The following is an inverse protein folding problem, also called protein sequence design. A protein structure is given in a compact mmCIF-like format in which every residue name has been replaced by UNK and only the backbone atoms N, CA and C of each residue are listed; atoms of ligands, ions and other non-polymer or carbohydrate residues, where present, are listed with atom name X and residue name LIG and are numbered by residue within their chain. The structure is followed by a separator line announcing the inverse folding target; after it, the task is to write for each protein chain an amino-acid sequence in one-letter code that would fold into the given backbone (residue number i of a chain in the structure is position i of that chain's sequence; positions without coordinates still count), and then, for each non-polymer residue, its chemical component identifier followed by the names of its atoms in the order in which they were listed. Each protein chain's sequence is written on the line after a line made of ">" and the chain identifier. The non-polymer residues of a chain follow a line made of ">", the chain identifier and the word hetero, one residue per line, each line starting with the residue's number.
data_IF_956750015078
#
_entry.id   IF_956750015078
#
_cell.length_a   1.000
_cell.length_b   1.000
_cell.length_c   1.000
_cell.angle_alpha   90.00
_cell.angle_beta   90.00
_cell.angle_gamma   90.00
#
_symmetry.space_group_name_H-M   'P 1'
#
loop_
_entity.id
_entity.type
_entity.pdbx_description
1 polymer ?
#
# COMPACT_ATOMS: atom_id res chain seq x y z
N UNK A 1 -4.35 -9.75 -13.79
CA UNK A 1 -5.42 -9.04 -13.10
C UNK A 1 -5.34 -7.55 -13.78
N UNK A 2 -6.05 -7.13 -14.81
CA UNK A 2 -6.64 -5.96 -15.29
C UNK A 2 -7.33 -5.39 -13.91
N UNK A 3 -6.93 -4.59 -12.78
CA UNK A 3 -8.16 -4.12 -12.36
C UNK A 3 -9.64 -3.28 -12.78
N UNK A 4 -9.56 -2.98 -13.99
CA UNK A 4 -10.45 -2.24 -14.86
C UNK A 4 -11.78 -3.31 -15.82
N UNK A 5 -11.24 -4.42 -15.34
CA UNK A 5 -12.15 -5.41 -16.05
C UNK A 5 -12.87 -6.67 -15.60
N UNK A 6 -11.90 -7.06 -14.07
CA UNK A 6 -12.59 -7.87 -13.01
C UNK A 6 -13.38 -7.36 -12.17
N UNK A 7 -14.28 -8.40 -12.08
CA UNK A 7 -15.41 -8.24 -10.88
C UNK A 7 -14.39 -7.79 -9.38
N UNK A 8 -14.92 -6.90 -8.57
CA UNK A 8 -14.32 -6.68 -7.25
C UNK A 8 -15.22 -8.01 -6.12
N UNK A 9 -14.47 -8.63 -5.46
CA UNK A 9 -15.06 -9.14 -4.29
C UNK A 9 -14.33 -8.68 -3.27
N UNK A 10 -15.27 -8.23 -2.36
CA UNK A 10 -15.36 -7.75 -1.23
C UNK A 10 -15.02 -8.49 0.15
N UNK A 11 -14.12 -8.34 0.54
CA UNK A 11 -14.06 -9.42 2.18
C UNK A 11 -14.19 -8.18 3.48
N UNK A 12 -15.64 -8.63 3.27
CA UNK A 12 -16.21 -8.21 5.35
C UNK A 12 -15.00 -8.05 5.78
N UNK A 13 -14.80 -7.15 7.16
CA UNK A 13 -14.07 -7.30 8.06
C UNK A 13 -14.77 -8.58 9.29
N UNK A 14 -14.61 -9.67 9.98
CA UNK A 14 -15.58 -10.55 10.30
C UNK A 14 -16.07 -9.36 11.38
N UNK A 15 -17.72 -9.83 11.49
CA UNK A 15 -18.34 -9.16 12.62
C UNK A 15 -18.29 -10.36 13.12
N UNK A 16 -17.15 -11.00 13.57
CA UNK A 16 -17.22 -12.01 14.52
C UNK A 16 -16.77 -11.37 16.18
N UNK A 17 -16.45 -10.45 16.27
CA UNK A 17 -16.53 -9.63 17.51
C UNK A 17 -17.35 -8.32 17.99
N UNK A 18 -18.84 -8.19 17.14
CA UNK A 18 -19.94 -7.45 17.43
C UNK A 18 -20.29 -7.68 18.88
N UNK A 19 -20.20 -8.76 19.69
CA UNK A 19 -20.49 -9.18 20.96
C UNK A 19 -19.50 -8.61 21.90
N UNK A 20 -18.18 -7.95 22.12
CA UNK A 20 -17.43 -8.00 22.52
C UNK A 20 -16.53 -6.40 22.27
N UNK A 21 -17.40 -5.05 21.35
CA UNK A 21 -16.32 -4.12 20.97
C UNK A 21 -18.06 -3.41 22.14
N UNK A 22 -17.16 -2.39 22.89
CA UNK A 22 -17.71 -1.41 23.11
C UNK A 22 -18.18 -0.36 22.52
N UNK A 23 -19.05 0.07 22.19
CA UNK A 23 -19.44 1.27 21.04
C UNK A 23 -19.48 1.41 19.40
N UNK A 24 -19.42 0.26 18.91
CA UNK A 24 -19.85 -0.16 17.81
C UNK A 24 -18.45 0.87 17.31
N UNK A 25 -17.27 1.00 17.65
CA UNK A 25 -16.19 1.73 17.25
C UNK A 25 -14.74 0.21 16.47
N UNK A 26 -14.37 0.82 15.32
CA UNK A 26 -13.19 -0.33 14.92
C UNK A 26 -12.21 -0.20 16.08
N UNK A 27 -11.69 -1.97 15.81
CA UNK A 27 -10.65 -2.09 16.83
C UNK A 27 -9.20 -1.56 16.27
N UNK A 28 -9.66 -0.59 15.06
CA UNK A 28 -7.50 -0.17 14.22
C UNK A 28 -8.54 1.24 13.80
N UNK A 29 -7.42 2.45 13.94
CA UNK A 29 -7.67 2.93 12.72
C UNK A 29 -6.58 2.83 11.38
N UNK A 30 -6.86 4.19 10.82
CA UNK A 30 -5.90 4.02 9.49
C UNK A 30 -5.09 5.41 9.91
N UNK A 31 -3.99 5.89 10.04
CA UNK A 31 -2.78 6.52 10.01
C UNK A 31 -2.42 7.18 8.46
N UNK A 32 -2.62 8.40 8.22
CA UNK A 32 -2.13 8.78 6.52
C UNK A 32 -1.28 9.99 7.31
N UNK A 33 0.24 9.29 7.01
CA UNK A 33 1.26 11.13 6.89
C UNK A 33 1.36 11.10 5.67
N UNK A 34 1.85 12.15 5.78
CA UNK A 34 1.86 13.16 4.45
C UNK A 34 3.39 13.45 4.60
N UNK A 35 4.16 13.16 3.11
CA UNK A 35 5.37 13.26 3.10
C UNK A 35 6.19 14.53 3.17
N UNK A 36 5.01 15.32 2.35
CA UNK A 36 5.40 16.57 2.21
C UNK A 36 5.62 17.08 0.45
N UNK A 37 6.52 15.79 -0.32
CA UNK A 37 6.59 15.74 -1.34
C UNK A 37 5.87 16.01 -2.79
N UNK A 38 5.45 17.15 -3.36
CA UNK A 38 4.62 17.64 -4.25
C UNK A 38 4.90 17.21 -5.43
N UNK A 39 6.36 17.21 -5.92
CA UNK A 39 6.80 17.04 -7.56
C UNK A 39 7.35 15.90 -7.89
N UNK A 40 7.13 15.04 -8.52
CA UNK A 40 7.63 13.93 -9.05
C UNK A 40 9.24 13.60 -9.29
N UNK A 41 9.56 13.05 -8.81
CA UNK A 41 11.20 12.50 -9.21
C UNK A 41 11.51 12.57 -10.89
N UNK A 42 12.39 12.86 -10.53
CA UNK A 42 13.04 12.41 -12.32
C UNK A 42 12.54 11.63 -13.35
N UNK A 43 12.02 11.75 -14.47
CA UNK A 43 11.59 10.49 -15.68
C UNK A 43 12.67 9.45 -15.14
N UNK A 44 13.85 9.27 -14.80
CA UNK A 44 14.73 8.37 -15.01
C UNK A 44 14.68 7.00 -14.11
N UNK A 45 13.85 7.30 -13.11
CA UNK A 45 13.60 6.09 -12.26
C UNK A 45 12.49 6.53 -11.59
N UNK A 46 11.46 6.87 -12.22
CA UNK A 46 10.26 6.53 -11.66
C UNK A 46 9.20 5.74 -12.35
N UNK A 47 7.45 5.92 -11.85
CA UNK A 47 6.90 4.79 -12.25
C UNK A 47 6.85 4.25 -13.72
N UNK A 48 6.96 4.70 -14.95
CA UNK A 48 7.09 4.37 -15.79
C UNK A 48 8.01 3.61 -16.52
N UNK A 49 9.32 3.75 -15.69
CA UNK A 49 10.70 2.62 -15.77
C UNK A 49 10.29 1.24 -15.14
N UNK A 50 9.51 1.58 -13.87
CA UNK A 50 9.15 0.10 -13.15
C UNK A 50 7.63 -0.48 -13.93
N UNK A 51 6.85 0.05 -14.84
CA UNK A 51 6.21 -0.37 -15.85
C UNK A 51 7.02 -1.63 -17.08
N UNK A 52 7.99 -0.63 -16.97
CA UNK A 52 9.15 -0.92 -18.66
C UNK A 52 9.98 -2.46 -18.03
N UNK A 53 10.08 -2.15 -16.88
CA UNK A 53 10.94 -3.44 -16.26
C UNK A 53 9.82 -4.41 -16.16
N UNK A 54 8.59 -4.28 -15.50
CA UNK A 54 7.58 -5.47 -15.52
C UNK A 54 7.45 -6.30 -16.64
N UNK A 55 7.08 -5.04 -17.62
CA UNK A 55 6.64 -5.87 -19.00
C UNK A 55 7.64 -6.45 -19.71
N UNK A 56 9.14 -6.20 -19.20
CA UNK A 56 10.36 -7.02 -19.94
C UNK A 56 10.55 -8.01 -19.25
N UNK A 57 10.38 -8.09 -18.00
CA UNK A 57 10.36 -9.11 -17.16
C UNK A 57 9.17 -10.19 -17.64
N UNK A 58 7.85 -9.84 -17.71
CA UNK A 58 7.14 -10.94 -18.23
C UNK A 58 7.30 -11.41 -19.73
N UNK A 59 7.64 -10.48 -20.65
CA UNK A 59 7.90 -10.87 -21.54
C UNK A 59 9.18 -12.24 -21.97
N UNK A 60 10.03 -11.82 -20.91
CA UNK A 60 11.44 -12.66 -20.83
C UNK A 60 10.77 -14.50 -20.38
N UNK A 61 10.12 -14.20 -19.75
CA UNK A 61 9.44 -15.47 -18.81
C UNK A 61 8.36 -16.21 -19.91
N UNK A 62 7.35 -15.02 -20.47
CA UNK A 62 6.65 -15.91 -21.57
C UNK A 62 7.33 -16.63 -22.49
N UNK A 63 8.55 -15.77 -22.93
CA UNK A 63 9.08 -16.17 -24.08
C UNK A 63 10.30 -17.63 -23.92
N UNK A 64 10.49 -18.00 -22.20
CA UNK A 64 10.91 -19.28 -21.88
C UNK A 64 9.91 -20.05 -21.38
N UNK A 65 9.03 -19.65 -21.50
CA UNK A 65 7.90 -21.29 -21.60
C UNK A 65 7.09 -21.54 -22.74
N UNK A 66 7.67 -20.64 -23.88
CA UNK A 66 6.95 -20.51 -25.35
C UNK A 66 5.24 -19.74 -25.24
N UNK A 67 5.17 -18.87 -24.54
CA UNK A 67 3.49 -18.13 -24.49
C UNK A 67 3.96 -17.15 -25.44
N UNK A 68 4.83 -16.52 -26.36
CA UNK A 68 5.21 -15.16 -26.88
C UNK A 68 4.11 -14.51 -27.63
N UNK A 69 3.25 -15.03 -28.08
CA UNK A 69 1.62 -14.66 -28.57
C UNK A 69 0.85 -13.90 -26.79
N UNK A 70 1.28 -14.48 -26.08
CA UNK A 70 0.39 -13.70 -24.63
C UNK A 70 0.92 -11.95 -24.30
N UNK A 71 -0.02 -10.98 -24.04
CA UNK A 71 0.55 -10.05 -24.15
C UNK A 71 1.46 -10.00 -22.33
N UNK A 72 2.73 -9.34 -22.64
CA UNK A 72 3.61 -9.03 -21.98
C UNK A 72 3.55 -8.17 -20.52
N UNK A 73 2.40 -9.16 -19.58
CA UNK A 73 2.10 -8.71 -18.35
C UNK A 73 2.67 -9.61 -17.62
N UNK A 74 2.84 -9.30 -16.37
CA UNK A 74 3.12 -10.22 -15.48
C UNK A 74 2.01 -11.28 -14.66
N UNK A 75 0.95 -10.38 -15.05
CA UNK A 75 -0.30 -11.08 -14.44
C UNK A 75 -0.83 -11.86 -15.86
N UNK A 76 -0.07 -12.07 -17.00
CA UNK A 76 -0.33 -13.30 -17.79
C UNK A 76 0.44 -14.37 -17.34
N UNK A 77 1.90 -14.50 -16.72
CA UNK A 77 2.30 -15.23 -16.41
C UNK A 77 1.80 -16.10 -15.42
N UNK A 78 1.80 -17.46 -15.62
CA UNK A 78 1.25 -18.61 -14.47
C UNK A 78 2.72 -18.44 -13.42
N UNK A 79 1.93 -18.65 -11.99
CA UNK A 79 3.04 -18.56 -11.14
C UNK A 79 4.20 -19.67 -11.17
N UNK A 80 3.67 -20.84 -11.45
CA UNK A 80 4.28 -21.94 -12.06
C UNK A 80 5.49 -21.71 -13.45
N UNK A 81 4.99 -20.97 -14.50
CA UNK A 81 5.56 -20.45 -15.10
C UNK A 81 7.08 -19.85 -14.26
N UNK A 82 6.64 -18.39 -13.40
CA UNK A 82 7.90 -17.53 -12.90
C UNK A 82 8.98 -18.69 -11.62
N UNK A 83 7.92 -19.66 -10.82
CA UNK A 83 8.95 -20.30 -10.40
C UNK A 83 9.79 -21.33 -10.95
N UNK A 84 9.40 -21.87 -11.65
CA UNK A 84 10.29 -22.79 -12.71
C UNK A 84 11.33 -22.02 -14.19
N UNK A 85 11.34 -20.57 -13.98
CA UNK A 85 11.91 -19.90 -15.49
C UNK A 85 12.11 -18.31 -14.53
N UNK A 86 12.58 -17.92 -13.19
CA UNK A 86 12.76 -16.97 -13.21
C UNK A 86 14.61 -16.86 -13.06
N UNK A 87 15.07 -17.87 -13.38
CA UNK A 87 16.41 -17.52 -13.35
C UNK A 87 17.19 -17.29 -14.62
N UNK A 88 16.13 -17.27 -15.45
CA UNK A 88 16.38 -16.46 -17.12
C UNK A 88 16.20 -14.57 -16.97
N UNK A 89 15.54 -14.37 -15.35
CA UNK A 89 15.79 -12.59 -15.61
C UNK A 89 16.78 -12.42 -15.05
N UNK A 90 17.31 -11.09 -15.92
CA UNK A 90 18.36 -10.20 -15.01
C UNK A 90 18.02 -9.91 -13.88
N UNK A 91 18.78 -9.51 -13.09
CA UNK A 91 18.77 -8.82 -11.41
C UNK A 91 17.62 -7.92 -11.18
N UNK A 92 18.09 -6.58 -11.94
CA UNK A 92 16.64 -5.89 -12.27
C UNK A 92 15.39 -6.12 -12.04
N UNK A 93 15.31 -7.01 -13.72
CA UNK A 93 13.88 -7.75 -13.59
C UNK A 93 13.42 -8.67 -12.62
N UNK A 94 14.49 -9.77 -12.36
CA UNK A 94 13.84 -10.61 -11.29
C UNK A 94 13.24 -9.92 -10.22
N UNK A 95 14.09 -9.03 -9.24
CA UNK A 95 13.70 -8.43 -8.16
C UNK A 95 12.24 -7.65 -8.10
N UNK A 96 11.61 -6.83 -9.73
CA UNK A 96 10.42 -6.82 -10.00
C UNK A 96 9.76 -7.88 -10.59
N UNK A 97 9.66 -8.92 -10.89
CA UNK A 97 8.82 -9.88 -11.01
C UNK A 97 8.54 -10.64 -9.68
N UNK A 98 9.52 -10.40 -8.78
CA UNK A 98 9.48 -10.83 -7.14
C UNK A 98 8.33 -10.30 -6.39
N UNK A 99 9.20 -8.87 -6.30
CA UNK A 99 7.71 -8.23 -6.01
C UNK A 99 6.53 -8.51 -5.99
N UNK A 100 6.20 -8.89 -7.34
CA UNK A 100 4.81 -8.65 -8.02
C UNK A 100 4.16 -10.15 -7.63
N UNK A 101 4.85 -11.18 -7.65
CA UNK A 101 4.37 -12.53 -7.35
C UNK A 101 4.70 -12.88 -5.57
N UNK A 102 5.00 -12.35 -5.32
CA UNK A 102 5.21 -12.19 -3.63
C UNK A 102 4.20 -11.15 -2.90
N UNK A 103 3.75 -10.37 -3.95
CA UNK A 103 2.79 -9.24 -3.10
C UNK A 103 1.25 -9.91 -3.80
N UNK A 104 1.18 -10.66 -4.79
CA UNK A 104 -0.23 -11.27 -4.94
C UNK A 104 -0.12 -12.67 -3.91
N UNK A 105 0.56 -12.81 -3.69
CA UNK A 105 0.50 -13.87 -2.33
C UNK A 105 0.19 -13.21 -0.61
N UNK A 106 0.74 -11.88 -0.48
CA UNK A 106 0.87 -11.39 0.46
C UNK A 106 -0.65 -10.86 0.57
N UNK A 107 -1.35 -10.38 -0.66
CA UNK A 107 -2.92 -10.10 -0.74
C UNK A 107 -3.41 -11.00 -0.41
N UNK A 108 -3.33 -12.34 -1.11
CA UNK A 108 -4.78 -13.28 -0.62
C UNK A 108 -4.65 -13.58 0.76
N UNK A 109 -2.95 -13.52 1.51
CA UNK A 109 -2.91 -14.01 2.97
C UNK A 109 -3.64 -12.57 3.71
N UNK A 110 -3.46 -11.42 3.29
CA UNK A 110 -3.64 -10.42 4.02
C UNK A 110 -5.27 -10.00 4.07
N UNK A 111 -6.15 -10.97 2.35
CA UNK A 111 -7.46 -10.81 2.62
C UNK A 111 -7.98 -12.01 3.61
N UNK A 112 -7.15 -12.75 3.71
CA UNK A 112 -7.83 -14.04 4.74
C UNK A 112 -7.44 -13.90 6.29
N UNK A 113 -6.39 -12.73 6.31
CA UNK A 113 -5.81 -12.02 8.09
C UNK A 113 -7.56 -11.03 8.21
N UNK A 114 -7.59 -10.78 6.99
CA UNK A 114 -8.84 -9.34 7.12
C UNK A 114 -9.89 -10.08 7.51
N UNK A 115 -10.19 -10.84 6.56
CA UNK A 115 -11.34 -12.03 6.73
C UNK A 115 -11.69 -12.61 8.07
N UNK A 116 -10.67 -12.80 8.84
CA UNK A 116 -10.45 -13.20 9.99
C UNK A 116 -10.49 -12.22 11.48
N UNK A 117 -10.47 -11.13 11.35
CA UNK A 117 -10.16 -9.98 12.12
C UNK A 117 -8.76 -10.31 12.83
N UNK A 118 -7.74 -10.50 11.94
CA UNK A 118 -6.66 -11.11 12.23
C UNK A 118 -5.39 -9.52 12.13
N UNK A 119 -5.02 -8.74 13.04
CA UNK A 119 -5.01 -7.51 12.67
C UNK A 119 -3.47 -7.81 12.66
N UNK A 120 -2.68 -8.39 13.82
CA UNK A 120 -1.09 -8.25 13.84
C UNK A 120 -0.61 -8.86 12.78
N UNK A 121 -1.37 -10.10 12.08
CA UNK A 121 -0.77 -10.67 10.56
C UNK A 121 -1.03 -9.39 9.40
N UNK A 122 -1.83 -9.21 9.31
CA UNK A 122 -2.22 -8.07 8.44
C UNK A 122 -1.50 -7.02 8.62
N UNK A 123 -1.18 -6.38 9.64
CA UNK A 123 -0.01 -5.06 9.74
C UNK A 123 1.46 -5.78 9.13
N UNK A 124 1.35 -6.99 9.93
CA UNK A 124 2.94 -7.71 9.11
C UNK A 124 2.77 -7.82 7.37
N UNK A 125 2.03 -8.29 6.72
CA UNK A 125 1.88 -8.69 5.41
C UNK A 125 2.28 -6.91 5.34
N UNK A 126 1.81 -6.05 5.76
CA UNK A 126 1.38 -4.32 5.02
C UNK A 126 3.06 -4.04 5.15
N UNK A 127 3.68 -4.29 5.98
CA UNK A 127 4.83 -3.77 6.46
C UNK A 127 6.13 -4.19 5.84
N UNK A 128 5.43 -6.24 5.42
CA UNK A 128 6.83 -6.84 4.30
C UNK A 128 6.21 -6.30 3.07
N UNK A 129 5.19 -5.85 2.89
CA UNK A 129 4.93 -4.92 1.28
C UNK A 129 5.02 -3.92 1.33
N UNK A 130 5.87 -2.84 2.13
CA UNK A 130 6.37 -1.82 2.07
C UNK A 130 7.59 -2.35 2.02
N UNK A 131 8.25 -3.00 2.55
CA UNK A 131 9.80 -3.45 2.42
C UNK A 131 10.24 -3.95 1.56
N UNK A 132 8.88 -4.66 1.04
CA UNK A 132 9.20 -5.51 -0.67
C UNK A 132 9.13 -4.19 -1.94
N UNK A 133 8.50 -3.03 -1.23
CA UNK A 133 8.12 -2.20 -2.53
C UNK A 133 9.69 -1.06 -2.63
N UNK A 134 10.44 -0.88 -1.23
CA UNK A 134 11.78 -0.36 -1.13
C UNK A 134 12.96 -1.45 -1.91
N UNK A 135 12.67 -2.30 -1.26
CA UNK A 135 14.20 -3.71 -1.96
C UNK A 135 14.21 -3.58 -2.86
N UNK A 136 12.47 -4.62 -3.10
CA UNK A 136 12.67 -5.52 -4.31
C UNK A 136 12.06 -4.24 -5.48
N UNK A 137 11.18 -3.38 -5.50
CA UNK A 137 10.27 -2.63 -6.40
C UNK A 137 11.23 -1.41 -6.63
N UNK A 138 11.75 -1.07 -5.26
CA UNK A 138 12.95 0.12 -6.15
C UNK A 138 12.12 1.57 -5.44
N UNK A 139 10.54 1.26 -5.54
CA UNK A 139 10.65 2.92 -5.29
C UNK A 139 10.68 3.32 -3.35
N UNK A 140 10.37 4.17 -3.62
CA UNK A 140 10.08 5.51 -2.56
C UNK A 140 11.90 6.19 -2.44
N UNK A 141 11.65 7.46 -2.20
CA UNK A 141 12.17 8.95 -1.84
C UNK A 141 13.01 8.27 -0.37
N UNK A 142 14.31 9.03 -0.30
CA UNK A 142 14.97 9.11 1.20
C UNK A 142 13.68 9.58 2.24
N UNK A 143 13.24 10.27 2.01
CA UNK A 143 12.12 10.67 3.37
C UNK A 143 10.83 10.40 3.19
N UNK A 144 10.29 9.50 2.15
CA UNK A 144 9.21 8.68 2.20
C UNK A 144 9.95 7.14 3.24
N UNK A 145 11.28 7.08 2.54
CA UNK A 145 11.48 5.79 3.56
C UNK A 145 11.61 6.04 5.01
N UNK A 146 12.02 7.11 5.57
CA UNK A 146 12.24 8.04 6.86
C UNK A 146 10.81 7.92 7.70
N UNK A 147 9.83 8.24 6.16
CA UNK A 147 8.62 8.68 6.90
C UNK A 147 7.87 7.16 7.38
N UNK A 148 8.10 6.01 6.31
CA UNK A 148 7.98 4.91 6.52
C UNK A 148 8.67 4.06 8.06
N UNK A 149 9.73 4.49 8.40
CA UNK A 149 10.76 3.57 9.49
C UNK A 149 10.04 4.42 10.45
N UNK A 150 9.62 5.43 10.77
CA UNK A 150 9.26 6.34 11.97
C UNK A 150 7.94 5.61 12.14
N UNK A 151 6.81 5.35 11.01
CA UNK A 151 5.41 4.78 11.38
C UNK A 151 5.67 3.59 11.59
N UNK A 152 6.59 2.63 11.25
CA UNK A 152 6.46 1.07 12.40
C UNK A 152 7.13 1.57 13.64
N UNK A 153 7.40 2.45 14.20
CA UNK A 153 7.62 2.71 15.38
C UNK A 153 6.67 3.41 15.84
N UNK A 154 5.24 3.95 15.76
CA UNK A 154 4.80 4.72 15.97
C UNK A 154 3.86 3.77 17.50
N UNK A 155 3.33 4.27 18.55
CA UNK A 155 2.59 3.60 19.34
C UNK A 155 1.24 3.10 19.00
N UNK A 156 1.33 1.61 19.31
CA UNK A 156 0.16 0.79 18.38
C UNK A 156 0.52 0.55 17.33
N UNK A 157 1.51 1.04 16.23
CA UNK A 157 1.05 0.55 15.28
C UNK A 157 1.43 -1.18 15.16
N UNK A 158 0.47 -1.24 14.07
CA UNK A 158 0.36 -2.79 13.22
C UNK A 158 1.62 -3.23 12.22
N UNK A 159 1.53 -2.02 11.54
CA UNK A 159 1.96 -2.10 10.06
C UNK A 159 1.90 -1.01 9.51
N UNK A 160 2.84 -0.42 8.36
CA UNK A 160 2.99 0.47 7.61
C UNK A 160 3.29 0.14 6.32
N UNK A 161 3.21 0.94 5.18
CA UNK A 161 3.55 1.27 3.90
C UNK A 161 3.51 2.21 3.19
N UNK A 162 3.93 2.74 2.04
CA UNK A 162 3.43 3.31 0.92
C UNK A 162 1.97 3.29 0.49
N UNK A 163 1.37 4.47 0.54
CA UNK A 163 0.36 4.87 -0.24
C UNK A 163 0.39 5.34 -1.43
N UNK A 164 -0.01 4.46 -2.18
CA UNK A 164 -0.07 5.02 -3.87
C UNK A 164 1.61 4.41 -4.52
N UNK A 165 2.09 5.30 -5.43
CA UNK A 165 2.91 4.95 -6.45
C UNK A 165 4.50 4.94 -5.31
N UNK A 166 4.28 5.14 -4.69
CA UNK A 166 5.76 5.30 -4.01
C UNK A 166 6.71 6.32 -4.02
N UNK A 167 6.60 7.35 -4.94
CA UNK A 167 7.99 8.60 -5.39
C UNK A 167 7.31 9.64 -5.13
N UNK A 168 6.61 9.88 -4.22
CA UNK A 168 5.79 10.93 -3.65
C UNK A 168 4.46 10.31 -2.96
N UNK A 169 3.64 11.07 -1.90
CA UNK A 169 2.35 11.12 -1.48
C UNK A 169 2.50 11.02 -0.10
N UNK A 170 2.17 10.09 0.21
CA UNK A 170 1.75 9.65 2.10
C UNK A 170 2.04 7.90 2.06
N UNK A 171 2.77 8.00 3.52
CA UNK A 171 2.66 6.53 3.72
C UNK A 171 1.00 6.32 4.40
N UNK A 172 0.82 5.21 4.90
CA UNK A 172 0.03 4.57 5.55
C UNK A 172 0.47 4.42 6.57
N UNK A 173 -0.11 3.32 8.04
CA UNK A 173 0.15 2.67 9.33
C UNK A 173 -1.28 2.26 9.00
N UNK A 174 -1.57 0.86 9.84
CA UNK A 174 -3.28 0.14 10.54
C UNK A 174 -2.20 0.27 12.24
N UNK A 175 -3.04 1.31 12.91
CA UNK A 175 -2.68 1.28 14.47
C UNK A 175 -3.92 0.82 15.50
N UNK A 176 -3.84 0.69 16.07
CA UNK A 176 -5.11 0.17 17.51
C UNK A 176 -5.55 1.24 17.62
N UNK A 177 -6.85 1.25 17.38
CA UNK A 177 -7.64 2.25 17.95
C UNK A 177 -7.50 3.64 19.14
N UNK A 178 -7.13 3.36 20.25
CA UNK A 178 -6.74 3.12 21.49
C UNK A 178 -5.80 4.13 21.46
N UNK A 179 -4.66 3.87 20.25
CA UNK A 179 -3.10 4.86 20.42
C UNK A 179 -3.50 5.48 19.22
N UNK A 180 -4.23 5.76 18.17
CA UNK A 180 -4.33 6.35 17.26
C UNK A 180 -4.12 7.69 17.11
N UNK A 181 -4.04 8.25 18.38
CA UNK A 181 -3.66 9.97 18.10
C UNK A 181 -2.77 10.26 18.76
N UNK A 182 -1.88 9.19 19.79
CA UNK A 182 -0.13 8.92 20.62
C UNK A 182 0.45 8.73 19.30
N UNK A 183 0.06 7.59 18.49
CA UNK A 183 0.82 7.21 17.19
C UNK A 183 0.75 8.23 15.89
N UNK A 184 -0.27 9.44 15.68
CA UNK A 184 -0.01 10.44 15.07
C UNK A 184 0.28 11.61 15.40
N UNK A 185 0.59 11.92 17.14
CA UNK A 185 1.53 12.92 17.53
C UNK A 185 2.99 12.83 17.34
N UNK A 186 3.20 11.20 17.58
CA UNK A 186 4.45 10.85 17.58
C UNK A 186 4.99 10.86 16.08
N UNK A 187 4.35 10.29 15.49
CA UNK A 187 4.61 10.47 13.65
C UNK A 187 4.91 12.31 13.19
N UNK A 188 4.04 12.99 13.83
CA UNK A 188 4.01 14.30 13.39
C UNK A 188 5.50 14.78 14.31
N UNK A 189 5.90 14.29 15.10
CA UNK A 189 7.00 14.84 16.06
C UNK A 189 8.46 14.55 15.74
N UNK A 190 8.20 13.11 15.01
CA UNK A 190 9.47 12.51 14.90
C UNK A 190 9.83 12.79 13.52
N UNK A 191 8.77 13.06 12.25
CA UNK A 191 8.87 13.61 11.35
C UNK A 191 9.51 14.97 11.00
N UNK A 192 9.11 15.90 11.32
CA UNK A 192 9.25 17.28 11.84
C UNK A 192 10.54 17.22 11.60
N UNK A 193 11.07 16.39 13.42
CA UNK A 193 12.57 16.29 13.32
C UNK A 193 13.61 15.93 12.08
N UNK A 194 12.96 15.00 11.39
CA UNK A 194 13.66 14.25 10.31
C UNK A 194 13.62 15.48 9.15
N UNK A 195 12.47 15.76 8.80
CA UNK A 195 12.11 16.75 7.59
C UNK A 195 11.71 18.02 7.80
N UNK A 196 12.35 18.61 8.35
CA UNK A 196 11.63 20.25 9.09
C UNK A 196 11.07 20.82 7.62
N UNK A 197 11.89 20.85 6.29
CA UNK A 197 11.49 21.52 5.82
C UNK A 197 10.54 21.05 4.66
N UNK A 198 10.71 19.80 4.78
CA UNK A 198 9.48 19.53 3.60
C UNK A 198 8.11 19.54 4.40
N UNK A 199 8.10 19.18 5.70
CA UNK A 199 6.93 19.36 7.09
C UNK A 199 6.21 20.85 6.82
N UNK A 200 7.06 21.82 6.70
CA UNK A 200 6.32 23.45 7.49
C UNK A 200 5.82 23.84 5.61
N UNK A 201 5.91 22.86 4.15
CA UNK A 201 5.05 23.10 3.46
C UNK A 201 3.84 22.27 3.45
N UNK A 202 3.27 21.54 4.66
CA UNK A 202 2.35 20.82 5.03
C UNK A 202 1.33 21.59 6.17
N UNK A 203 0.11 21.96 5.66
CA UNK A 203 -0.56 22.37 6.84
C UNK A 203 -0.61 21.48 7.91
N UNK A 204 -0.34 21.85 9.54
CA UNK A 204 -0.32 21.40 10.39
C UNK A 204 -1.40 20.56 10.76
N UNK A 205 -2.50 20.57 10.75
CA UNK A 205 -4.13 19.82 10.34
C UNK A 205 -4.18 18.46 9.54
N UNK A 206 -2.96 18.77 8.67
CA UNK A 206 -2.98 17.71 7.36
C UNK A 206 -1.58 16.81 7.04
N UNK A 207 -0.79 16.75 8.26
CA UNK A 207 0.33 16.30 8.43
C UNK A 207 0.25 14.96 8.93
N UNK A 208 -0.12 14.10 9.47
CA UNK A 208 -1.16 13.20 9.82
C UNK A 208 -2.60 13.07 10.34
N UNK A 209 -3.50 12.73 9.10
CA UNK A 209 -4.83 12.22 9.54
C UNK A 209 -4.74 10.85 10.17
N UNK A 210 -5.93 10.85 11.15
CA UNK A 210 -6.56 9.26 11.54
C UNK A 210 -8.02 9.42 11.15
N UNK A 211 -7.73 8.36 9.93
CA UNK A 211 -8.83 7.98 9.29
C UNK A 211 -9.67 6.82 9.66
N UNK A 212 -10.76 6.23 9.12
CA UNK A 212 -11.59 5.44 9.06
C UNK A 212 -11.83 5.06 7.49
N UNK A 213 -12.54 3.67 7.15
CA UNK A 213 -12.78 3.32 5.98
C UNK A 213 -14.41 4.32 5.92
N UNK A 214 -14.19 4.72 4.30
CA UNK A 214 -15.33 5.72 4.17
C UNK A 214 -16.65 5.17 3.13
N UNK A 215 -17.30 5.13 2.82
CA UNK A 215 -18.04 5.18 1.28
C UNK A 215 -17.70 5.58 0.30
N UNK A 216 -18.56 4.47 -1.01
CA UNK A 216 -17.77 5.01 -1.91
C UNK A 216 -18.78 6.14 -2.46
N UNK A 217 -18.85 6.61 -3.88
CA UNK A 217 -18.59 7.89 -4.30
C UNK A 217 -20.46 7.56 -5.06
N UNK A 218 -21.44 8.38 -4.38
CA UNK A 218 -23.14 8.68 -4.71
C UNK A 218 -23.49 9.83 -5.32
N UNK A 219 -24.36 9.95 -6.00
CA UNK A 219 -25.12 10.88 -6.42
C UNK A 219 -25.69 11.54 -4.68
N UNK A 220 -25.73 12.90 -4.50
CA UNK A 220 -26.53 13.62 -3.63
C UNK A 220 -27.52 14.76 -4.31
N UNK A 221 -28.89 13.45 -4.10
CA UNK A 221 -29.92 14.09 -4.86
C UNK A 221 -29.93 15.61 -3.71
N UNK A 222 -30.61 16.31 -4.33
CA UNK A 222 -31.18 17.30 -2.96
C UNK A 222 -32.66 16.92 -2.76
N UNK A 223 -32.66 17.41 -1.37
CA UNK A 223 -33.55 16.95 -0.29
C UNK A 223 -35.09 18.03 -1.06
N UNK A 224 -35.98 17.23 -1.36
CA UNK A 224 -36.95 18.17 -1.63
C UNK A 224 -37.95 18.98 -0.54
N UNK A 225 -37.37 18.46 0.61
CA UNK A 225 -38.21 19.58 1.36
C UNK A 225 -37.17 21.05 2.08
N UNK A 226 -36.12 20.81 1.67
CA UNK A 226 -35.35 21.81 1.61
C UNK A 226 -35.80 23.69 0.87
N UNK A 227 -36.87 22.79 0.00
CA UNK A 227 -37.00 24.83 -0.54
C UNK A 227 -38.17 25.13 -0.31
N UNK A 228 -37.59 25.85 1.19
CA UNK A 228 -38.49 27.16 1.19
C UNK A 228 -37.33 28.28 1.67
#
# INVERSE_FOLDING_TARGET
>A
MDCKTASPSYVCFSELNKSQQPQGQLPFKILLAFSGLQHNLPKKRGYNTRVSECKEAARALLHASGCEDTPNILCNVDPVVYETQKCVLEENLSRRAEHYFFEMKRVTKGRDAWAHGNLQELGQLISESGRSSILNYECGSKEMIQLYEILLKAPGALGARFSGAGFRGCCLAIVESDRAEDAAAYVRAEYEKAQPELVSRIPADRRVLVCEPGDSARVILPDPHLSS
#
